data_IF_225337738703
#
_entry.id   IF_225337738703
#
_cell.length_a   1.000
_cell.length_b   1.000
_cell.length_c   1.000
_cell.angle_alpha   90.00
_cell.angle_beta   90.00
_cell.angle_gamma   90.00
#
_symmetry.space_group_name_H-M   'P 1'
#
loop_
_entity.id
_entity.type
_entity.pdbx_description
1 polymer ?
#
# COMPACT_ATOMS: atom_id res chain seq x y z
N UNK A 1 23.68 4.82 -28.33
CA UNK A 1 23.08 5.88 -27.76
C UNK A 1 22.18 5.44 -27.37
N UNK A 2 20.78 5.76 -26.53
CA UNK A 2 19.95 5.53 -26.03
C UNK A 2 18.60 5.75 -26.89
N UNK A 3 17.25 5.21 -26.61
CA UNK A 3 16.13 5.93 -27.75
C UNK A 3 14.64 5.90 -26.24
N UNK A 4 14.25 6.86 -26.20
CA UNK A 4 12.98 6.84 -25.68
C UNK A 4 11.96 6.21 -26.39
N UNK A 5 11.42 5.08 -25.92
CA UNK A 5 10.62 4.20 -26.41
C UNK A 5 9.11 4.86 -25.65
N UNK A 6 8.91 5.07 -24.75
CA UNK A 6 7.55 5.68 -24.14
C UNK A 6 7.91 6.50 -22.87
N UNK A 7 6.62 6.72 -22.55
CA UNK A 7 6.93 7.89 -21.23
C UNK A 7 5.00 7.53 -20.64
N UNK A 8 5.68 7.76 -18.94
CA UNK A 8 4.21 7.20 -18.37
C UNK A 8 3.99 8.20 -17.45
N UNK A 9 3.46 9.00 -17.22
CA UNK A 9 3.31 10.07 -16.46
C UNK A 9 2.55 9.69 -14.83
N UNK A 10 3.16 9.19 -13.60
CA UNK A 10 2.14 9.06 -12.85
C UNK A 10 2.38 10.55 -12.08
N UNK A 11 1.45 9.87 -10.63
CA UNK A 11 1.11 11.18 -10.24
C UNK A 11 2.30 12.52 -9.27
N UNK A 12 3.37 10.98 -8.82
CA UNK A 12 4.98 11.56 -8.10
C UNK A 12 5.72 11.60 -9.36
N UNK A 13 6.05 10.72 -9.76
CA UNK A 13 7.11 10.31 -10.84
C UNK A 13 6.31 10.23 -12.45
N UNK A 14 7.23 10.69 -13.12
CA UNK A 14 7.35 10.30 -14.62
C UNK A 14 8.78 9.43 -14.76
N UNK A 15 7.29 7.79 -15.64
CA UNK A 15 8.61 7.13 -16.03
C UNK A 15 8.96 7.03 -17.81
N UNK A 16 10.28 7.20 -18.14
CA UNK A 16 10.76 7.25 -19.29
C UNK A 16 11.29 5.78 -19.34
N UNK A 17 10.61 5.13 -20.54
CA UNK A 17 11.50 3.85 -21.50
C UNK A 17 12.70 4.00 -21.63
N UNK A 18 13.65 3.89 -21.45
CA UNK A 18 14.63 3.59 -22.17
C UNK A 18 14.96 2.62 -23.21
N UNK A 19 15.35 2.15 -24.58
CA UNK A 19 15.66 1.13 -25.39
C UNK A 19 17.12 1.41 -25.49
N UNK A 20 18.24 0.78 -25.15
CA UNK A 20 19.64 0.85 -25.17
C UNK A 20 19.84 0.25 -26.70
N UNK A 21 20.84 0.72 -27.19
CA UNK A 21 21.15 0.17 -28.91
C UNK A 21 22.00 -1.13 -28.18
N UNK A 22 22.49 -1.90 -29.25
CA UNK A 22 23.06 -2.95 -29.10
C UNK A 22 24.43 -2.89 -29.04
N UNK A 23 24.84 -3.53 -27.87
CA UNK A 23 26.01 -3.30 -26.95
C UNK A 23 26.56 -1.93 -25.49
N UNK A 24 25.40 -1.28 -25.49
CA UNK A 24 25.33 -0.50 -24.23
C UNK A 24 25.11 -1.55 -23.36
N UNK A 25 25.32 -2.27 -22.29
CA UNK A 25 25.62 -2.45 -20.60
C UNK A 25 24.23 -1.39 -20.45
N UNK A 26 23.67 -2.26 -19.76
CA UNK A 26 22.39 -1.90 -18.82
C UNK A 26 23.89 -1.41 -17.51
N UNK A 27 24.83 -2.11 -16.72
CA UNK A 27 25.49 -1.64 -15.90
C UNK A 27 25.84 -0.36 -16.13
N UNK A 28 26.09 0.09 -17.12
CA UNK A 28 27.30 1.75 -17.67
C UNK A 28 25.85 2.77 -17.72
N UNK A 29 24.33 2.48 -17.48
CA UNK A 29 23.26 3.34 -17.69
C UNK A 29 23.17 3.47 -16.07
N UNK A 30 22.99 2.20 -14.87
CA UNK A 30 22.81 2.59 -14.16
C UNK A 30 24.17 3.40 -13.11
N UNK A 31 25.24 3.34 -13.57
CA UNK A 31 26.72 3.67 -13.12
C UNK A 31 26.36 5.46 -13.11
N UNK A 32 25.57 5.78 -14.11
CA UNK A 32 25.74 7.11 -14.58
C UNK A 32 23.96 8.02 -13.69
N UNK A 33 23.95 7.42 -12.96
CA UNK A 33 22.70 7.68 -12.00
C UNK A 33 22.78 9.11 -11.43
N UNK A 34 24.04 9.63 -10.93
CA UNK A 34 24.24 10.82 -10.02
C UNK A 34 24.35 11.90 -11.37
N UNK A 35 25.12 11.62 -12.24
CA UNK A 35 25.03 12.24 -13.64
C UNK A 35 23.84 12.39 -14.52
N UNK A 36 23.09 11.79 -14.44
CA UNK A 36 21.90 12.23 -15.10
C UNK A 36 21.15 12.71 -13.99
N UNK A 37 20.74 12.78 -12.81
CA UNK A 37 20.35 13.40 -11.82
C UNK A 37 20.72 15.02 -11.68
N UNK A 38 22.05 14.91 -11.71
CA UNK A 38 22.55 16.54 -11.64
C UNK A 38 22.23 16.94 -13.32
N UNK A 39 21.83 16.13 -14.02
CA UNK A 39 21.99 17.12 -15.77
C UNK A 39 20.26 17.30 -15.86
N UNK A 40 19.57 16.47 -15.24
CA UNK A 40 17.85 16.51 -14.87
C UNK A 40 17.73 17.96 -14.07
N UNK A 41 18.68 18.18 -13.23
CA UNK A 41 18.08 19.09 -12.04
C UNK A 41 17.05 18.30 -10.67
N UNK A 42 17.66 17.14 -10.99
CA UNK A 42 16.38 15.89 -10.42
C UNK A 42 16.99 15.91 -8.95
N UNK A 43 15.83 15.78 -7.53
CA UNK A 43 16.15 15.72 -6.46
C UNK A 43 16.68 14.54 -6.26
N UNK A 44 16.52 13.40 -7.13
CA UNK A 44 16.43 11.85 -7.07
C UNK A 44 16.13 11.23 -8.17
N UNK A 45 16.38 10.19 -8.61
CA UNK A 45 15.91 9.25 -10.01
C UNK A 45 16.30 7.98 -9.71
N UNK A 46 15.55 6.90 -9.98
CA UNK A 46 15.10 5.66 -10.02
C UNK A 46 15.47 4.83 -11.08
N UNK A 47 16.20 4.28 -11.44
CA UNK A 47 16.27 3.18 -12.39
C UNK A 47 15.98 1.71 -12.00
N UNK A 48 15.22 0.98 -12.96
CA UNK A 48 14.95 0.09 -13.27
C UNK A 48 15.17 -0.48 -14.59
N UNK A 49 15.96 -1.38 -14.16
CA UNK A 49 16.66 -2.67 -15.10
C UNK A 49 16.93 -3.53 -14.85
N UNK A 50 16.41 -4.46 -15.68
CA UNK A 50 15.19 -4.32 -16.94
C UNK A 50 14.11 -4.35 -16.19
N UNK A 51 13.19 -3.49 -17.13
CA UNK A 51 11.64 -3.12 -16.72
C UNK A 51 11.47 -4.56 -16.58
N UNK A 52 10.36 -5.28 -15.97
CA UNK A 52 9.81 -6.52 -16.06
C UNK A 52 9.16 -6.85 -16.88
N UNK A 53 9.07 -7.71 -17.96
CA UNK A 53 8.49 -8.01 -19.64
C UNK A 53 9.10 -7.71 -20.71
N UNK A 54 9.75 -6.59 -20.32
CA UNK A 54 10.53 -5.59 -21.67
C UNK A 54 12.05 -5.31 -21.52
N UNK A 55 12.52 -5.71 -22.94
CA UNK A 55 13.68 -4.71 -23.07
C UNK A 55 14.18 -3.63 -22.96
N UNK A 56 13.31 -3.19 -22.06
CA UNK A 56 14.15 -1.81 -21.83
C UNK A 56 14.15 -1.21 -20.29
N UNK A 57 15.00 -0.19 -19.95
CA UNK A 57 15.29 0.74 -19.21
C UNK A 57 14.35 1.90 -18.04
N UNK A 58 13.91 1.57 -17.32
CA UNK A 58 12.89 2.65 -16.70
C UNK A 58 13.32 3.65 -16.07
N UNK A 59 13.74 4.84 -16.51
CA UNK A 59 13.85 6.32 -15.56
C UNK A 59 13.15 6.61 -14.98
N UNK A 60 12.89 6.41 -13.85
CA UNK A 60 12.08 7.46 -12.77
C UNK A 60 12.17 8.28 -12.35
N UNK A 61 11.67 9.69 -12.66
CA UNK A 61 12.09 11.43 -12.38
C UNK A 61 10.99 11.56 -11.60
N UNK A 62 11.02 12.55 -10.83
CA UNK A 62 10.21 12.85 -9.59
C UNK A 62 9.62 14.29 -10.81
N UNK A 63 8.51 14.17 -10.47
CA UNK A 63 7.52 15.66 -11.12
C UNK A 63 7.98 16.55 -10.59
N UNK A 64 7.70 17.76 -11.15
CA UNK A 64 8.13 19.57 -10.78
C UNK A 64 7.14 19.61 -9.53
N UNK A 65 5.28 19.14 -10.26
CA UNK A 65 4.56 19.22 -9.29
C UNK A 65 3.69 18.30 -9.39
N UNK A 66 3.74 18.13 -7.86
CA UNK A 66 3.30 16.17 -7.36
C UNK A 66 1.49 16.52 -7.86
N UNK A 67 0.65 15.48 -8.25
CA UNK A 67 -0.92 15.45 -8.29
C UNK A 67 -0.98 14.52 -6.74
N UNK A 68 -2.03 15.26 -5.70
CA UNK A 68 -2.66 14.78 -4.63
C UNK A 68 -3.62 13.13 -4.83
N UNK A 69 -3.04 12.49 -4.34
CA UNK A 69 -4.01 11.18 -5.15
C UNK A 69 -5.11 11.26 -3.60
N UNK A 70 -6.61 11.59 -3.88
CA UNK A 70 -7.45 11.79 -2.84
C UNK A 70 -8.23 10.70 -2.67
N UNK A 71 -8.10 10.29 -1.52
CA UNK A 71 -9.24 9.29 -0.97
C UNK A 71 -10.56 8.84 -1.60
N UNK A 72 -11.30 9.71 -2.31
CA UNK A 72 -12.08 9.78 -2.56
C UNK A 72 -12.29 9.34 -4.04
N UNK A 73 -11.10 9.58 -4.64
CA UNK A 73 -11.04 8.85 -6.13
C UNK A 73 -10.40 7.49 -5.69
N UNK A 74 -9.83 6.95 -5.30
CA UNK A 74 -9.43 5.72 -4.71
C UNK A 74 -10.81 4.55 -4.85
N UNK A 75 -11.49 5.49 -3.88
CA UNK A 75 -12.92 4.81 -3.63
C UNK A 75 -14.21 5.10 -4.78
N UNK A 76 -14.32 5.43 -5.45
CA UNK A 76 -15.30 5.95 -6.56
C UNK A 76 -14.36 5.28 -7.84
N UNK A 77 -13.43 4.51 -7.87
CA UNK A 77 -12.34 3.51 -8.95
C UNK A 77 -13.52 2.15 -8.77
N UNK A 78 -13.76 2.10 -9.94
CA UNK A 78 -14.57 0.77 -10.06
C UNK A 78 -13.79 -0.86 -9.67
N UNK A 79 -12.71 -0.63 -9.86
CA UNK A 79 -11.74 -1.73 -8.83
C UNK A 79 -11.88 -1.98 -7.15
N UNK A 80 -12.00 -0.44 -6.91
CA UNK A 80 -12.81 -0.55 -5.46
C UNK A 80 -14.10 -1.01 -4.99
N UNK A 81 -15.23 -0.10 -5.96
CA UNK A 81 -16.40 -0.19 -5.45
C UNK A 81 -16.62 -1.65 -5.94
N UNK A 82 -16.48 -2.36 -6.56
CA UNK A 82 -16.60 -3.73 -7.68
C UNK A 82 -15.62 -4.83 -6.90
N UNK A 83 -14.69 -4.82 -5.95
CA UNK A 83 -13.80 -5.79 -4.96
C UNK A 83 -14.98 -6.39 -4.22
N UNK A 84 -15.39 -7.99 -4.26
CA UNK A 84 -15.97 -8.44 -3.73
C UNK A 84 -15.13 -8.91 -1.42
N UNK A 85 -14.13 -8.75 -1.54
CA UNK A 85 -13.50 -8.91 -0.38
C UNK A 85 -14.17 -7.78 0.51
N UNK A 86 -14.52 -7.93 1.79
CA UNK A 86 -14.41 -6.68 3.18
C UNK A 86 -13.57 -6.43 3.62
N UNK A 87 -12.48 -6.98 3.27
CA UNK A 87 -11.12 -5.83 3.80
C UNK A 87 -10.09 -5.78 2.44
N UNK A 88 -10.88 -5.76 1.36
CA UNK A 88 -10.13 -5.09 0.22
C UNK A 88 -9.84 -3.20 0.81
N UNK A 89 -8.47 -2.96 0.90
CA UNK A 89 -8.53 -1.34 0.61
C UNK A 89 -7.72 -0.94 -0.47
N UNK A 90 -7.93 0.16 -0.41
CA UNK A 90 -7.22 1.08 -1.66
C UNK A 90 -5.56 1.51 -1.26
N UNK A 91 -4.57 1.25 -1.46
CA UNK A 91 -3.55 1.59 -1.66
C UNK A 91 -3.03 2.81 -2.32
N UNK A 92 -3.33 3.23 -3.04
CA UNK A 92 -2.81 4.77 -3.91
C UNK A 92 -3.20 4.27 -5.63
N UNK A 93 -2.05 5.06 -5.92
CA UNK A 93 -1.90 4.87 -7.49
C UNK A 93 -0.88 4.47 -7.77
N UNK A 94 -0.56 3.34 -8.98
CA UNK A 94 0.30 3.18 -9.44
C UNK A 94 1.06 4.27 -10.38
N UNK A 95 2.33 4.11 -11.20
CA UNK A 95 3.28 5.40 -11.64
C UNK A 95 2.61 5.42 -13.07
N UNK A 96 1.47 4.99 -13.19
CA UNK A 96 0.38 5.11 -14.61
C UNK A 96 -0.54 5.63 -14.47
N UNK A 97 -0.84 6.14 -12.75
CA UNK A 97 -1.84 7.10 -12.45
C UNK A 97 -3.02 5.61 -12.51
N UNK A 98 -2.98 4.35 -12.40
CA UNK A 98 -3.94 3.39 -12.41
C UNK A 98 -4.31 3.16 -10.59
N UNK A 99 -5.60 3.12 -10.16
CA UNK A 99 -5.99 2.78 -8.77
C UNK A 99 -5.46 1.17 -8.77
N UNK A 100 -5.13 1.13 -7.42
CA UNK A 100 -4.61 -0.03 -6.97
C UNK A 100 -5.19 -0.37 -5.91
N UNK A 101 -5.73 -1.63 -5.55
CA UNK A 101 -6.79 -2.25 -4.83
C UNK A 101 -5.85 -3.74 -4.50
N UNK A 102 -6.26 -3.52 -2.94
CA UNK A 102 -4.94 -5.02 -2.36
C UNK A 102 -5.97 -6.19 -1.46
N UNK A 103 -6.02 -7.37 -0.82
CA UNK A 103 -7.15 -7.47 0.01
C UNK A 103 -6.41 -8.48 1.30
N UNK A 104 -6.53 -7.80 2.18
CA UNK A 104 -5.88 -8.28 3.42
C UNK A 104 -6.31 -9.69 3.39
N UNK A 105 -7.38 -10.35 3.06
CA UNK A 105 -7.57 -11.66 3.41
C UNK A 105 -6.92 -12.60 2.22
N UNK A 106 -5.94 -12.26 1.50
CA UNK A 106 -4.95 -12.71 -0.20
C UNK A 106 -3.35 -12.50 1.04
N UNK A 107 -3.17 -11.61 1.62
CA UNK A 107 -1.98 -11.16 2.45
C UNK A 107 -2.14 -11.24 3.58
N UNK A 108 -2.50 -12.66 4.42
CA UNK A 108 -2.80 -12.63 5.72
C UNK A 108 -2.58 -11.89 6.92
N UNK A 109 -1.14 -11.76 6.96
CA UNK A 109 -0.69 -10.29 7.70
C UNK A 109 -0.12 -9.48 6.69
N UNK A 110 0.18 -7.99 7.22
CA UNK A 110 0.31 -7.35 6.15
C UNK A 110 1.28 -6.12 7.56
N UNK A 111 2.62 -5.75 7.26
CA UNK A 111 3.75 -4.99 7.76
C UNK A 111 3.77 -3.79 7.06
N UNK A 112 3.64 -2.72 7.27
CA UNK A 112 3.73 -1.37 6.96
C UNK A 112 4.68 -0.60 7.85
N UNK A 113 5.75 -0.62 7.33
CA UNK A 113 7.04 0.40 7.51
C UNK A 113 7.76 1.46 7.18
N UNK A 114 7.93 2.75 7.97
CA UNK A 114 8.40 4.16 7.26
C UNK A 114 8.91 4.78 8.31
N UNK A 115 9.45 5.99 8.01
CA UNK A 115 10.05 6.96 8.93
C UNK A 115 9.24 7.82 9.02
N UNK A 116 8.87 9.09 10.07
CA UNK A 116 8.16 10.05 10.11
C UNK A 116 8.29 10.85 8.86
N UNK A 117 7.42 11.24 8.39
CA UNK A 117 7.18 12.13 7.09
C UNK A 117 7.24 11.35 6.56
N UNK A 118 6.90 9.74 5.65
CA UNK A 118 6.93 8.84 4.61
C UNK A 118 5.62 8.77 4.44
N UNK A 119 4.54 9.24 5.27
CA UNK A 119 3.07 8.85 4.62
C UNK A 119 2.71 7.66 5.63
N UNK A 120 3.12 7.13 6.43
CA UNK A 120 3.02 5.73 7.17
C UNK A 120 1.84 5.73 7.80
N UNK A 121 1.29 6.97 8.27
CA UNK A 121 0.56 7.19 9.16
C UNK A 121 -0.92 7.27 8.11
N UNK A 122 -0.78 8.03 7.24
CA UNK A 122 -1.67 8.35 6.21
C UNK A 122 -1.87 7.08 5.58
N UNK A 123 -1.48 6.28 5.28
CA UNK A 123 -1.42 4.78 4.91
C UNK A 123 -2.48 3.73 5.69
N UNK A 124 -2.02 3.60 7.47
CA UNK A 124 -2.74 3.06 8.06
C UNK A 124 -4.51 3.72 7.97
N UNK A 125 -4.57 5.16 7.66
CA UNK A 125 -6.17 5.81 7.92
C UNK A 125 -6.29 5.28 6.86
N UNK A 126 -5.70 5.40 5.55
CA UNK A 126 -6.72 4.57 4.41
C UNK A 126 -7.36 3.58 4.26
N UNK A 127 -6.33 2.33 4.58
CA UNK A 127 -6.57 1.32 5.00
C UNK A 127 -7.74 1.03 6.23
N UNK A 128 -7.83 1.71 7.05
CA UNK A 128 -8.99 1.62 8.09
C UNK A 128 -10.24 2.31 7.45
N UNK A 129 -10.38 3.32 6.85
CA UNK A 129 -11.29 3.99 6.28
C UNK A 129 -11.65 3.54 5.08
N UNK A 130 -10.98 2.59 3.82
CA UNK A 130 -11.43 1.33 3.06
C UNK A 130 -12.28 0.61 3.83
N UNK A 131 -11.98 -0.20 4.90
CA UNK A 131 -12.66 -1.05 5.77
C UNK A 131 -13.99 -0.71 6.08
N UNK A 132 -13.97 0.27 7.32
CA UNK A 132 -15.46 1.09 7.49
C UNK A 132 -15.76 1.44 6.18
N UNK A 133 -15.22 2.11 5.05
CA UNK A 133 -16.16 2.22 3.65
C UNK A 133 -17.58 0.99 3.20
N UNK A 134 -16.91 -0.04 3.29
CA UNK A 134 -17.37 -1.23 2.59
C UNK A 134 -17.12 -2.14 3.54
N UNK A 135 -17.43 -2.51 4.57
CA UNK A 135 -17.99 -3.53 5.42
C UNK A 135 -18.76 -3.01 6.59
N UNK A 136 -19.67 -3.48 6.77
CA UNK A 136 -20.61 -3.69 7.66
C UNK A 136 -20.07 -3.69 8.98
N UNK A 137 -20.48 -3.43 10.29
CA UNK A 137 -19.95 -3.90 11.34
C UNK A 137 -20.42 -5.49 12.25
N UNK A 138 -21.19 -6.07 11.46
CA UNK A 138 -21.22 -7.47 11.68
C UNK A 138 -20.15 -8.05 10.82
N UNK A 139 -19.81 -7.95 9.98
CA UNK A 139 -18.58 -8.51 8.80
C UNK A 139 -17.53 -8.40 9.19
N UNK A 140 -16.65 -7.32 9.88
CA UNK A 140 -15.94 -6.71 10.11
C UNK A 140 -15.49 -5.98 11.26
N UNK A 141 -14.91 -6.70 12.70
CA UNK A 141 -14.53 -6.19 13.94
C UNK A 141 -12.88 -6.08 13.66
N UNK A 142 -12.87 -4.95 14.62
CA UNK A 142 -11.40 -3.96 14.73
C UNK A 142 -10.80 -4.13 15.76
N UNK A 143 -9.92 -4.46 15.96
CA UNK A 143 -9.03 -4.05 17.26
C UNK A 143 -7.93 -3.30 17.39
N UNK A 144 -7.58 -2.35 17.76
CA UNK A 144 -6.95 -1.32 17.43
C UNK A 144 -5.83 -1.37 18.69
N UNK A 145 -4.72 -0.79 18.59
CA UNK A 145 -3.72 -0.79 19.60
C UNK A 145 -2.54 0.54 19.01
N UNK A 146 -2.83 1.60 20.21
CA UNK A 146 -2.04 3.00 19.82
C UNK A 146 -1.28 2.93 21.00
N UNK A 147 -0.19 2.58 21.55
CA UNK A 147 0.46 2.99 23.15
C UNK A 147 1.24 4.28 22.73
N UNK A 148 1.20 4.86 21.57
CA UNK A 148 1.64 6.44 21.75
C UNK A 148 0.56 7.47 21.74
N UNK A 149 -0.76 7.01 21.48
CA UNK A 149 -1.73 7.93 21.55
C UNK A 149 -1.82 8.65 20.43
N UNK A 150 -1.10 8.99 19.89
CA UNK A 150 -0.95 9.54 17.94
C UNK A 150 -2.01 9.30 17.43
N UNK A 151 -2.09 7.77 16.45
CA UNK A 151 -2.66 7.89 15.56
C UNK A 151 -4.19 7.58 15.54
N UNK A 152 -4.40 6.26 16.23
CA UNK A 152 -5.40 5.60 16.10
C UNK A 152 -7.25 5.98 17.12
N UNK A 153 -6.48 6.70 18.31
CA UNK A 153 -7.84 7.21 19.12
C UNK A 153 -8.90 7.80 18.53
N UNK A 154 -8.68 8.45 17.60
CA UNK A 154 -9.73 8.90 16.80
C UNK A 154 -10.69 7.83 16.78
N UNK A 155 -10.41 6.53 16.06
CA UNK A 155 -11.34 5.85 15.90
C UNK A 155 -12.26 5.29 17.35
N UNK A 156 -11.85 5.81 18.07
CA UNK A 156 -12.75 5.48 19.72
C UNK A 156 -14.14 5.72 18.68
N UNK A 157 -15.11 4.63 19.50
CA UNK A 157 -16.86 4.88 19.42
C UNK A 157 -17.18 4.28 17.69
N UNK A 158 -16.46 4.15 16.71
CA UNK A 158 -16.71 3.19 16.05
C UNK A 158 -17.44 2.14 15.99
N UNK A 159 -18.75 1.55 15.51
CA UNK A 159 -18.96 -0.42 15.89
C UNK A 159 -18.35 -0.75 15.29
N UNK A 160 -17.62 -1.18 14.59
CA UNK A 160 -16.36 -1.81 14.10
C UNK A 160 -15.48 -2.36 15.30
N UNK A 161 -15.38 -1.29 16.03
CA UNK A 161 -14.31 -1.81 17.38
C UNK A 161 -14.90 -2.72 18.20
N UNK A 162 -14.04 -3.68 18.43
CA UNK A 162 -14.79 -4.75 19.14
C UNK A 162 -14.60 -4.80 20.72
N UNK A 163 -13.35 -3.15 21.19
CA UNK A 163 -13.25 -2.75 22.45
C UNK A 163 -12.27 -1.30 22.40
N UNK A 164 -12.40 -0.29 23.13
CA UNK A 164 -11.68 1.07 22.69
C UNK A 164 -10.25 0.15 22.71
N UNK A 165 -9.62 1.73 21.80
CA UNK A 165 -8.51 1.68 21.47
C UNK A 165 -7.40 1.59 22.74
N UNK A 166 -6.66 0.36 22.60
CA UNK A 166 -6.03 -0.19 23.51
C UNK A 166 -4.47 0.67 23.24
N UNK A 167 -4.17 1.44 24.78
CA UNK A 167 -3.02 2.41 24.62
C UNK A 167 -2.03 1.70 25.54
N UNK A 168 -2.29 1.04 26.65
CA UNK A 168 -1.56 0.27 27.97
C UNK A 168 -1.17 -0.77 26.88
N UNK A 169 0.13 -0.89 26.52
CA UNK A 169 1.12 -1.93 26.00
C UNK A 169 0.76 -3.19 26.83
N UNK A 170 0.82 -3.20 28.49
CA UNK A 170 0.16 -4.64 29.57
C UNK A 170 -1.30 -5.08 28.61
N UNK A 171 -2.11 -4.13 28.44
CA UNK A 171 -3.03 -4.68 27.89
C UNK A 171 -3.20 -4.83 26.11
N UNK A 172 -2.44 -4.57 25.45
CA UNK A 172 -2.20 -5.41 24.03
C UNK A 172 -1.76 -6.45 23.80
N UNK A 173 -0.93 -7.31 25.09
CA UNK A 173 -0.83 -8.96 25.16
C UNK A 173 -1.96 -9.12 25.81
N UNK A 174 -3.17 -8.68 26.17
CA UNK A 174 -4.07 -9.48 26.45
C UNK A 174 -5.38 -9.57 25.31
N UNK A 175 -5.13 -8.54 24.73
CA UNK A 175 -5.93 -8.72 23.16
C UNK A 175 -5.64 -9.62 22.18
N UNK A 176 -4.18 -9.63 22.00
CA UNK A 176 -3.42 -10.39 20.80
C UNK A 176 -3.66 -11.79 21.54
N UNK A 177 -3.60 -12.12 23.02
CA UNK A 177 -4.35 -13.30 23.70
C UNK A 177 -5.15 -13.73 23.24
N UNK A 178 -6.06 -12.85 23.77
CA UNK A 178 -7.72 -12.97 22.84
C UNK A 178 -8.07 -13.47 21.78
N UNK A 179 -7.41 -12.85 20.80
CA UNK A 179 -7.60 -13.42 19.06
C UNK A 179 -6.75 -14.64 18.95
N UNK A 180 -5.84 -14.98 19.70
CA UNK A 180 -5.46 -16.53 19.59
C UNK A 180 -6.79 -17.17 19.97
N UNK A 181 -7.18 -17.03 21.22
CA UNK A 181 -8.26 -17.96 21.46
C UNK A 181 -9.44 -18.03 20.47
N UNK A 182 -10.15 -16.72 20.17
CA UNK A 182 -11.10 -17.15 19.11
C UNK A 182 -10.87 -17.22 18.10
N UNK A 183 -9.28 -17.55 17.41
CA UNK A 183 -8.97 -18.82 16.43
C UNK A 183 -8.66 -19.85 16.47
N UNK A 184 -8.89 -20.52 17.92
CA UNK A 184 -8.66 -21.66 18.25
C UNK A 184 -10.56 -21.92 18.47
N UNK A 185 -10.88 -21.41 18.87
CA UNK A 185 -12.86 -21.53 19.09
C UNK A 185 -13.27 -21.66 17.83
N UNK A 186 -12.68 -20.51 16.19
CA UNK A 186 -13.57 -20.77 15.29
C UNK A 186 -12.89 -22.02 14.44
N UNK A 187 -11.59 -22.63 15.04
CA UNK A 187 -11.00 -23.74 14.29
C UNK A 187 -11.95 -25.29 14.19
N UNK A 188 -12.46 -24.55 15.66
CA UNK A 188 -13.52 -25.97 16.60
C UNK A 188 -14.57 -26.24 16.07
N UNK A 189 -15.11 -24.88 16.06
CA UNK A 189 -16.27 -24.82 15.58
C UNK A 189 -16.36 -25.51 13.56
N UNK A 190 -15.47 -24.91 12.86
CA UNK A 190 -15.27 -25.18 11.45
C UNK A 190 -15.17 -26.95 11.40
N UNK A 191 -14.51 -27.44 12.79
CA UNK A 191 -14.09 -28.87 12.25
C UNK A 191 -15.71 -29.46 12.69
N UNK A 192 -15.99 -28.89 13.44
CA UNK A 192 -17.76 -29.42 14.24
C UNK A 192 -18.63 -29.60 13.11
N UNK A 193 -18.69 -28.35 11.99
CA UNK A 193 -19.50 -28.57 11.09
C UNK A 193 -18.82 -28.97 9.41
N UNK A 194 -17.68 -29.88 9.42
CA UNK A 194 -16.96 -30.01 8.55
C UNK A 194 -16.71 -29.06 7.54
N UNK A 195 -16.44 -27.79 7.81
CA UNK A 195 -16.04 -26.89 6.88
C UNK A 195 -14.82 -26.55 6.86
N UNK A 196 -14.01 -26.50 6.06
CA UNK A 196 -12.70 -26.04 5.82
C UNK A 196 -12.43 -24.69 5.05
N UNK A 197 -12.02 -24.05 5.66
CA UNK A 197 -11.35 -22.41 4.73
C UNK A 197 -11.24 -22.52 3.50
#
# INVERSE_FOLDING_TARGET
GVTVTNISCGPSVTRYELLPEQGVKVSRIVSLTDDIKLSLAAADIRIEAPIPGKSAVGIEVPNKENNIVYLRELFESESFCRHKSRLAFAVGKDIGGQVVVTDIAKMPHLLIAGATGSGKSVCINTLIMSIIYKADPNDVKLIMVDPKVVELSVYNGIPHLLIPVVTDPKKASGALNWAVAEMTDRYKKFAECNVRR
#
